data_IF_712499964171
#
_entry.id   IF_712499964171
#
_cell.length_a   1.000
_cell.length_b   1.000
_cell.length_c   1.000
_cell.angle_alpha   90.00
_cell.angle_beta   90.00
_cell.angle_gamma   90.00
#
_symmetry.space_group_name_H-M   'P 1'
#
loop_
_entity.id
_entity.type
_entity.pdbx_description
1 polymer ?
#
# COMPACT_ATOMS: atom_id res chain seq x y z
N UNK A 1 4.70 -10.47 -11.33
CA UNK A 1 3.97 -10.11 -12.94
C UNK A 1 2.50 -9.11 -12.97
N UNK A 2 1.81 -10.16 -13.02
CA UNK A 2 0.30 -8.99 -13.79
C UNK A 2 0.46 -7.83 -13.01
N UNK A 3 0.38 -7.64 -11.74
CA UNK A 3 0.12 -5.98 -11.23
C UNK A 3 0.91 -5.30 -11.69
N UNK A 4 2.41 -5.83 -11.85
CA UNK A 4 3.23 -4.52 -11.96
C UNK A 4 3.64 -4.11 -13.33
N UNK A 5 3.61 -5.16 -14.28
CA UNK A 5 2.62 -4.82 -15.94
C UNK A 5 1.76 -3.49 -15.70
N UNK A 6 0.62 -4.20 -15.06
CA UNK A 6 -0.58 -3.10 -15.51
C UNK A 6 0.08 -1.85 -14.68
N UNK A 7 1.00 -1.93 -13.57
CA UNK A 7 0.87 -0.34 -12.61
C UNK A 7 1.59 0.12 -13.87
N UNK A 8 2.86 -0.39 -14.67
CA UNK A 8 4.10 0.10 -15.87
C UNK A 8 3.13 0.81 -16.51
N UNK A 9 2.35 0.29 -17.03
CA UNK A 9 1.19 0.44 -18.55
C UNK A 9 0.63 1.83 -17.86
N UNK A 10 0.11 1.74 -16.81
CA UNK A 10 -0.70 3.26 -16.75
C UNK A 10 -0.18 3.78 -15.39
N UNK A 11 0.93 5.10 -15.73
CA UNK A 11 1.55 5.68 -14.99
C UNK A 11 0.84 6.72 -14.80
N UNK A 12 -0.10 7.41 -15.30
CA UNK A 12 -1.20 8.39 -15.04
C UNK A 12 -2.63 8.01 -13.71
N UNK A 13 -2.66 6.40 -13.42
CA UNK A 13 -3.18 6.25 -12.58
C UNK A 13 -2.46 5.41 -11.50
N UNK A 14 -2.87 6.30 -9.79
CA UNK A 14 -2.48 5.75 -8.38
C UNK A 14 -2.95 4.81 -8.27
N UNK A 15 -2.56 3.40 -7.84
CA UNK A 15 -2.76 2.54 -7.82
C UNK A 15 -2.76 2.01 -6.01
N UNK A 16 -3.62 1.85 -5.02
CA UNK A 16 -4.11 2.26 -3.87
C UNK A 16 -4.46 0.41 -3.90
N UNK A 17 -3.37 -0.52 -3.21
CA UNK A 17 -3.32 -1.53 -2.53
C UNK A 17 -3.95 -1.67 -1.36
N UNK A 18 -5.20 -2.56 -0.83
CA UNK A 18 -5.20 -2.78 0.29
C UNK A 18 -4.90 -3.47 0.59
N UNK A 19 -3.91 -3.74 1.80
CA UNK A 19 -3.14 -5.30 2.45
C UNK A 19 -3.72 -5.64 3.77
N UNK A 20 -4.90 -5.06 4.13
CA UNK A 20 -5.20 -5.58 5.37
C UNK A 20 -5.85 -6.84 5.83
N UNK A 21 -5.30 -7.62 4.80
CA UNK A 21 -5.71 -9.33 4.63
C UNK A 21 -4.21 -9.83 4.29
N UNK A 22 -3.32 -9.12 4.37
CA UNK A 22 -2.05 -9.74 3.57
C UNK A 22 -1.13 -10.97 4.45
N UNK A 23 -2.17 -10.92 5.76
CA UNK A 23 -1.56 -12.30 6.33
C UNK A 23 -2.60 -13.27 6.57
N UNK A 24 -3.35 -13.41 5.62
CA UNK A 24 -4.47 -14.46 5.43
C UNK A 24 -4.41 -15.46 4.10
N UNK A 25 -3.22 -15.13 3.76
CA UNK A 25 -2.57 -16.49 2.35
C UNK A 25 -0.85 -16.47 2.54
N UNK A 26 -1.11 -17.76 1.90
CA UNK A 26 0.20 -17.58 1.78
C UNK A 26 1.28 -17.85 0.14
N UNK A 27 0.35 -17.24 -0.68
CA UNK A 27 0.88 -16.42 -1.72
C UNK A 27 1.76 -15.46 -1.68
N UNK A 28 2.55 -15.16 -2.42
CA UNK A 28 3.61 -14.09 -2.41
C UNK A 28 2.75 -12.92 -2.75
N UNK A 29 2.85 -11.67 -2.38
CA UNK A 29 2.31 -10.79 -2.10
C UNK A 29 2.79 -9.56 -2.51
N UNK A 30 2.61 -8.07 -3.36
CA UNK A 30 3.56 -7.08 -3.37
C UNK A 30 4.27 -6.10 -2.73
N UNK A 31 5.22 -6.33 -2.16
CA UNK A 31 6.09 -5.76 -0.84
C UNK A 31 6.28 -4.19 -1.01
N UNK A 32 6.69 -4.36 0.26
CA UNK A 32 6.66 -2.40 0.65
C UNK A 32 7.77 -1.52 -0.19
N UNK A 33 8.88 -2.77 -0.44
CA UNK A 33 9.84 -1.98 -1.53
C UNK A 33 9.47 -2.37 -2.60
N UNK A 34 9.06 -3.34 -3.27
CA UNK A 34 7.93 -2.83 -4.62
C UNK A 34 7.15 -1.44 -4.80
N UNK A 35 6.04 -1.43 -3.79
CA UNK A 35 5.49 -0.54 -3.64
C UNK A 35 6.48 1.35 -3.67
N UNK A 36 7.57 0.98 -3.12
CA UNK A 36 8.27 2.18 -3.13
C UNK A 36 8.98 2.45 -4.23
N UNK A 37 8.76 1.50 -5.02
CA UNK A 37 9.74 1.63 -6.60
C UNK A 37 9.23 2.00 -7.39
N UNK A 38 7.71 2.22 -7.07
CA UNK A 38 6.85 2.49 -8.26
C UNK A 38 6.12 3.91 -7.95
N UNK A 39 6.31 4.92 -8.90
CA UNK A 39 6.31 6.20 -8.70
C UNK A 39 4.36 6.21 -8.15
N UNK A 40 3.50 5.42 -8.06
CA UNK A 40 2.18 5.31 -8.74
C UNK A 40 1.10 4.47 -7.48
N UNK A 41 2.07 4.12 -6.50
CA UNK A 41 1.32 2.66 -5.98
C UNK A 41 1.58 3.36 -4.29
N UNK A 42 0.66 2.86 -3.98
CA UNK A 42 0.58 3.34 -2.49
C UNK A 42 -0.19 1.74 -1.72
N UNK A 43 0.89 1.30 -1.10
CA UNK A 43 0.34 0.08 -0.29
C UNK A 43 -0.30 0.45 1.15
N UNK A 44 -1.55 -0.22 1.49
CA UNK A 44 -1.80 -0.02 2.91
C UNK A 44 -2.10 -1.34 3.86
N UNK A 45 -1.66 -1.13 4.99
CA UNK A 45 -1.99 -1.79 5.73
C UNK A 45 -2.18 -1.73 7.43
N UNK A 46 -3.26 -2.98 7.69
CA UNK A 46 -3.98 -2.37 9.09
C UNK A 46 -3.55 -3.18 10.02
N UNK A 47 -3.64 -2.84 11.01
CA UNK A 47 -3.21 -3.56 12.58
C UNK A 47 -4.79 -4.43 12.98
N UNK A 48 -5.73 -4.07 12.25
CA UNK A 48 -7.15 -4.77 13.12
C UNK A 48 -7.40 -6.25 12.37
N UNK A 49 -6.94 -6.67 11.65
CA UNK A 49 -6.98 -8.21 10.99
C UNK A 49 -6.46 -9.19 11.91
N UNK A 50 -4.62 -8.75 11.06
CA UNK A 50 -3.26 -9.88 12.14
C UNK A 50 -3.46 -9.64 13.22
N UNK A 51 -3.44 -8.42 13.95
CA UNK A 51 -3.13 -8.65 15.67
C UNK A 51 -4.41 -8.49 16.20
N UNK A 52 -5.67 -8.40 15.83
CA UNK A 52 -6.92 -8.35 16.78
C UNK A 52 -6.95 -7.37 17.57
N UNK A 53 -6.36 -6.07 16.83
CA UNK A 53 -6.62 -4.52 17.73
C UNK A 53 -7.59 -3.55 16.87
N UNK A 54 -8.55 -3.60 16.44
CA UNK A 54 -9.60 -2.75 15.86
C UNK A 54 -9.55 -1.50 16.73
N UNK A 55 -9.81 -1.90 18.48
CA UNK A 55 -9.81 -0.23 18.85
C UNK A 55 -8.71 0.42 19.04
N UNK A 56 -7.22 0.29 18.69
CA UNK A 56 -6.39 1.29 18.40
C UNK A 56 -6.08 2.44 17.43
N UNK A 57 -6.95 1.84 16.52
CA UNK A 57 -7.75 2.83 14.96
C UNK A 57 -6.17 3.07 14.30
N UNK A 58 -5.09 1.87 14.19
CA UNK A 58 -3.61 1.67 13.80
C UNK A 58 -4.13 1.23 12.10
N UNK A 59 -2.70 1.96 11.45
CA UNK A 59 -2.33 1.41 10.49
C UNK A 59 -1.44 2.40 9.54
N UNK A 60 -0.93 1.96 8.72
CA UNK A 60 0.08 3.03 7.85
C UNK A 60 0.03 2.13 6.35
N UNK A 61 1.17 3.35 5.50
CA UNK A 61 1.38 3.39 4.16
C UNK A 61 2.41 2.90 3.77
N UNK A 62 2.50 2.47 2.79
CA UNK A 62 3.83 2.43 1.96
C UNK A 62 3.95 3.32 0.49
N UNK A 63 4.78 3.65 0.27
CA UNK A 63 4.85 3.86 -1.30
C UNK A 63 6.37 5.62 -1.53
N UNK A 64 5.68 5.47 -2.65
CA UNK A 64 7.16 6.56 -3.17
C UNK A 64 7.39 7.93 -2.59
N UNK A 65 8.19 8.49 -2.11
CA UNK A 65 8.29 9.54 -1.03
C UNK A 65 7.55 10.79 -1.47
N UNK A 66 7.36 11.26 -2.81
CA UNK A 66 6.79 11.88 -3.28
C UNK A 66 5.24 12.03 -3.00
N UNK A 67 4.47 10.29 -2.71
CA UNK A 67 3.29 10.41 -2.68
C UNK A 67 2.92 10.62 -1.54
N UNK A 68 4.04 10.28 -0.73
CA UNK A 68 3.73 10.52 0.72
C UNK A 68 3.77 11.66 1.42
N UNK A 69 4.59 12.27 0.43
CA UNK A 69 4.67 13.92 1.12
C UNK A 69 3.21 14.40 0.93
N UNK A 70 2.58 14.29 -0.74
CA UNK A 70 1.58 14.63 -0.52
C UNK A 70 -0.07 14.52 0.31
N UNK A 71 0.11 13.36 0.45
CA UNK A 71 -0.98 12.69 1.72
C UNK A 71 -0.33 13.53 2.79
N UNK A 72 0.73 13.73 3.57
CA UNK A 72 1.06 14.62 4.89
C UNK A 72 0.49 15.89 4.21
N UNK A 73 0.72 16.60 3.38
CA UNK A 73 0.12 18.00 3.22
C UNK A 73 -1.66 18.21 2.94
N UNK A 74 -2.38 16.64 2.77
CA UNK A 74 -3.47 16.30 2.97
C UNK A 74 -4.17 16.04 4.63
N UNK A 75 -3.35 15.55 5.67
CA UNK A 75 -3.71 15.33 7.17
C UNK A 75 -4.50 16.90 7.11
N UNK A 76 -6.05 16.26 8.17
CA UNK A 76 -7.09 16.85 8.68
C UNK A 76 -6.35 16.80 9.95
#
# INVERSE_FOLDING_TARGET
>A
EYLATLISHNPQVCFVIDQSYEFFTLRPLFSAAEAAEFPNVLLLHSMTKRYAVPGLRLGYVTGAPHLLHRLRTNRM
#
